data_IF_662368213893
#
_entry.id   IF_662368213893
#
_cell.length_a   1.000
_cell.length_b   1.000
_cell.length_c   1.000
_cell.angle_alpha   90.00
_cell.angle_beta   90.00
_cell.angle_gamma   90.00
#
_symmetry.space_group_name_H-M   'P 1'
#
loop_
_entity.id
_entity.type
_entity.pdbx_description
1 polymer ?
#
# COMPACT_ATOMS: atom_id res chain seq x y z
N UNK A 1 13.17 13.97 -13.55
CA UNK A 1 13.28 13.61 -12.18
C UNK A 1 12.81 12.31 -11.86
N UNK A 2 13.66 11.00 -11.51
CA UNK A 2 13.16 9.79 -11.93
C UNK A 2 12.17 9.16 -10.80
N UNK A 3 11.16 8.68 -11.33
CA UNK A 3 10.43 7.47 -10.09
C UNK A 3 10.95 6.59 -10.00
N UNK A 4 11.47 6.35 -9.15
CA UNK A 4 11.86 5.21 -8.67
C UNK A 4 11.09 4.23 -8.18
N UNK A 5 10.13 3.50 -9.23
CA UNK A 5 9.22 2.53 -9.34
C UNK A 5 10.61 1.32 -8.53
N UNK A 6 10.08 0.58 -7.42
CA UNK A 6 9.91 -0.90 -6.99
C UNK A 6 11.96 -0.73 -6.25
N UNK A 7 12.01 -0.45 -5.43
CA UNK A 7 13.62 -0.78 -4.33
C UNK A 7 12.77 -0.43 -3.18
N UNK A 8 12.26 -1.24 -2.57
CA UNK A 8 11.84 -0.92 -0.63
C UNK A 8 12.58 -2.44 -0.73
N UNK A 9 14.01 -1.48 -0.09
CA UNK A 9 15.09 -2.33 0.58
C UNK A 9 15.32 -2.22 2.18
N UNK A 10 14.64 -3.86 2.76
CA UNK A 10 15.22 -3.87 3.95
C UNK A 10 15.91 -4.86 4.11
N UNK A 11 16.95 -4.36 5.13
CA UNK A 11 17.97 -5.42 5.52
C UNK A 11 17.88 -6.70 5.67
N UNK A 12 18.21 -7.63 4.88
CA UNK A 12 18.90 -8.81 5.27
C UNK A 12 17.90 -9.90 4.32
N UNK A 13 16.44 -9.79 3.81
CA UNK A 13 15.99 -11.14 2.96
C UNK A 13 15.92 -10.68 2.17
N UNK A 14 16.87 -11.00 0.82
CA UNK A 14 16.82 -10.72 -0.28
C UNK A 14 15.24 -11.60 -1.06
N UNK A 15 14.56 -11.22 -2.23
CA UNK A 15 13.57 -11.12 -2.60
C UNK A 15 13.87 -12.40 -3.92
N UNK A 16 13.82 -13.02 -2.95
CA UNK A 16 13.69 -14.84 -3.78
C UNK A 16 12.15 -15.05 -4.35
N UNK A 17 11.80 -14.34 -5.90
CA UNK A 17 10.21 -14.72 -6.12
C UNK A 17 9.54 -15.44 -5.69
N UNK A 18 8.30 -15.02 -5.09
CA UNK A 18 7.10 -16.03 -4.34
C UNK A 18 7.29 -16.49 -3.22
N UNK A 19 7.05 -15.81 -2.13
CA UNK A 19 6.82 -16.15 -1.04
C UNK A 19 5.57 -16.64 -0.86
N UNK A 20 4.84 -17.42 -0.39
CA UNK A 20 3.94 -17.45 0.19
C UNK A 20 3.02 -16.58 1.18
N UNK A 21 3.48 -15.40 1.17
CA UNK A 21 2.52 -14.31 2.31
C UNK A 21 1.14 -13.95 1.92
N UNK A 22 0.47 -14.29 2.74
CA UNK A 22 -0.95 -14.05 3.01
C UNK A 22 -1.87 -12.45 2.64
N UNK A 23 -1.47 -12.57 1.29
CA UNK A 23 -1.74 -10.73 1.14
C UNK A 23 -2.90 -10.40 0.50
N UNK A 24 -3.38 -9.42 0.94
CA UNK A 24 -5.05 -8.67 0.40
C UNK A 24 -4.87 -7.31 -0.27
N UNK A 25 -6.11 -7.16 -0.94
CA UNK A 25 -5.75 -5.90 -1.53
C UNK A 25 -6.63 -4.58 -0.58
N UNK A 26 -5.81 -2.73 -0.59
CA UNK A 26 -6.62 -2.08 0.05
C UNK A 26 -6.94 -1.26 -1.45
N UNK A 27 -8.28 -0.97 -1.11
CA UNK A 27 -9.11 0.16 -1.96
C UNK A 27 -9.48 -0.21 -3.00
N UNK A 28 -9.52 -1.59 -3.61
CA UNK A 28 -9.78 -2.24 -4.45
C UNK A 28 -10.87 -2.17 -5.09
N UNK A 29 -11.31 -2.12 -6.75
CA UNK A 29 -10.40 -2.44 -7.91
C UNK A 29 -9.87 -0.75 -8.34
N UNK A 30 -10.41 0.62 -7.62
CA UNK A 30 -10.16 1.95 -8.39
C UNK A 30 -9.63 3.24 -7.63
N UNK A 31 -8.94 2.83 -6.00
CA UNK A 31 -8.81 3.03 -4.91
C UNK A 31 -9.69 4.61 -4.51
N UNK A 32 -10.74 4.37 -5.40
CA UNK A 32 -11.53 5.85 -4.98
C UNK A 32 -12.23 5.91 -3.67
N UNK A 33 -12.00 5.00 -2.33
CA UNK A 33 -12.32 4.96 -1.71
C UNK A 33 -11.79 6.21 -0.75
N UNK A 34 -12.31 6.80 0.58
CA UNK A 34 -11.64 7.77 0.93
C UNK A 34 -10.20 7.29 2.16
N UNK A 35 -9.57 8.14 2.19
CA UNK A 35 -8.32 7.58 2.76
C UNK A 35 -8.39 6.72 3.96
N UNK A 36 -9.51 7.52 5.14
CA UNK A 36 -9.48 7.16 6.39
C UNK A 36 -10.55 5.66 6.18
N UNK A 37 -11.12 5.27 4.85
CA UNK A 37 -11.67 3.70 4.47
C UNK A 37 -10.73 3.48 4.41
N UNK A 38 -9.46 3.32 3.29
CA UNK A 38 -8.71 2.88 3.32
C UNK A 38 -7.80 1.88 4.52
N UNK A 39 -7.18 3.31 5.61
CA UNK A 39 -6.51 2.70 6.93
C UNK A 39 -7.63 1.55 7.38
N UNK A 40 -8.48 1.90 7.26
CA UNK A 40 -9.83 1.13 7.86
C UNK A 40 -9.48 -0.81 7.68
N UNK A 41 -9.84 -0.48 6.11
CA UNK A 41 -9.54 -1.50 5.69
C UNK A 41 -8.17 -2.23 5.88
N UNK A 42 -6.92 -1.60 5.64
CA UNK A 42 -5.63 -1.99 5.93
C UNK A 42 -5.22 -2.56 7.39
N UNK A 43 -6.29 -1.99 8.49
CA UNK A 43 -5.80 -2.09 9.53
C UNK A 43 -6.81 -3.38 10.37
N UNK A 44 -7.62 -3.45 9.29
CA UNK A 44 -8.75 -5.07 9.62
C UNK A 44 -8.01 -6.30 8.81
N UNK A 45 -7.45 -6.20 7.59
CA UNK A 45 -6.40 -7.18 7.21
C UNK A 45 -5.23 -7.27 7.85
N UNK A 46 -4.62 -6.47 8.23
CA UNK A 46 -3.83 -6.95 9.47
C UNK A 46 -4.05 -7.55 10.47
N UNK A 47 -4.92 -6.91 11.08
CA UNK A 47 -5.64 -7.75 12.26
C UNK A 47 -6.08 -9.16 12.49
N UNK A 48 -6.77 -9.77 10.77
CA UNK A 48 -6.84 -10.65 10.33
C UNK A 48 -5.33 -12.12 9.67
N UNK A 49 -4.42 -11.44 10.25
CA UNK A 49 -2.73 -11.77 9.95
C UNK A 49 -2.31 -11.62 8.41
N UNK A 50 -2.87 -10.87 7.55
CA UNK A 50 -1.84 -10.28 6.58
C UNK A 50 -0.89 -10.36 7.00
N UNK A 51 0.16 -10.56 6.16
CA UNK A 51 1.86 -10.37 5.98
C UNK A 51 1.91 -9.37 4.91
N UNK A 52 1.10 -8.99 3.94
CA UNK A 52 1.57 -8.15 2.52
C UNK A 52 0.33 -7.54 2.36
N UNK A 53 0.05 -6.49 1.93
CA UNK A 53 -1.02 -5.32 1.41
C UNK A 53 -1.07 -5.19 0.21
N UNK A 54 -1.31 -5.01 -1.20
CA UNK A 54 -1.56 -4.27 -2.00
C UNK A 54 -3.00 -3.04 -2.25
N UNK A 55 -1.76 -1.89 -2.32
CA UNK A 55 -2.73 -0.87 -1.98
C UNK A 55 -2.69 -0.31 -3.83
N UNK A 56 -4.11 0.41 -3.72
CA UNK A 56 -4.42 0.80 -4.97
C UNK A 56 -4.51 2.42 -5.03
N UNK A 57 -3.86 2.78 -5.26
CA UNK A 57 -3.83 4.82 -5.61
C UNK A 57 -5.73 4.91 -6.37
N UNK A 58 -5.66 6.06 -5.80
CA UNK A 58 -6.77 6.82 -6.29
C UNK A 58 -6.54 7.12 -7.63
N UNK A 59 -6.86 6.27 -8.49
CA UNK A 59 -6.69 6.82 -9.83
C UNK A 59 -7.17 8.12 -10.55
N UNK A 60 -8.56 8.43 -9.96
CA UNK A 60 -9.53 9.56 -10.44
C UNK A 60 -8.27 10.94 -10.22
N UNK A 61 -7.67 10.58 -8.77
CA UNK A 61 -6.87 11.56 -8.57
C UNK A 61 -5.64 11.82 -8.97
N UNK A 62 -4.76 10.86 -9.57
CA UNK A 62 -3.57 10.34 -10.07
C UNK A 62 -3.91 11.45 -11.14
N UNK A 63 -5.21 11.24 -12.22
CA UNK A 63 -5.26 11.60 -13.77
C UNK A 63 -6.16 13.16 -13.76
N UNK A 64 -6.48 13.22 -12.46
CA UNK A 64 -6.45 14.84 -12.02
C UNK A 64 -5.17 15.69 -12.28
N UNK A 65 -4.03 15.27 -11.57
CA UNK A 65 -2.64 15.28 -10.84
C UNK A 65 -3.01 16.10 -9.80
N UNK A 66 -3.81 15.33 -8.62
CA UNK A 66 -3.87 15.89 -7.57
C UNK A 66 -2.96 15.22 -6.62
N UNK A 67 -1.66 15.56 -6.89
CA UNK A 67 -0.28 14.50 -6.03
C UNK A 67 -0.38 14.64 -4.62
N UNK A 68 -0.64 15.34 -4.22
CA UNK A 68 -0.89 16.02 -2.98
C UNK A 68 -1.61 15.12 -2.17
N UNK A 69 -2.94 14.70 -2.44
CA UNK A 69 -3.94 14.17 -2.04
C UNK A 69 -3.39 12.29 -2.20
N UNK A 70 -3.02 11.97 -3.55
CA UNK A 70 -2.46 10.72 -3.77
C UNK A 70 -1.27 10.55 -2.80
N UNK A 71 0.42 11.43 -2.80
CA UNK A 71 0.62 11.40 -1.55
C UNK A 71 0.54 11.18 0.11
N UNK A 72 -0.81 11.67 0.56
CA UNK A 72 -1.36 11.42 1.37
C UNK A 72 -1.62 10.30 2.13
N UNK A 73 -2.60 9.93 0.71
CA UNK A 73 -3.58 8.76 0.77
C UNK A 73 -2.49 7.60 1.09
N UNK A 74 -1.59 7.45 -0.05
CA UNK A 74 -0.37 6.40 -0.08
C UNK A 74 0.10 6.61 1.86
N UNK A 75 0.88 7.56 1.74
CA UNK A 75 1.23 7.90 3.73
C UNK A 75 0.48 7.39 4.61
N UNK A 76 -0.39 7.67 4.70
CA UNK A 76 -1.31 6.76 5.72
C UNK A 76 -1.72 5.58 5.60
N UNK A 77 -1.64 4.81 4.79
CA UNK A 77 -1.65 3.28 4.62
C UNK A 77 -0.31 2.69 4.78
N UNK A 78 0.22 3.48 4.22
CA UNK A 78 2.01 2.62 4.23
C UNK A 78 2.45 2.86 5.82
N UNK A 79 1.98 3.91 6.15
CA UNK A 79 2.70 4.22 7.60
C UNK A 79 2.35 2.97 8.59
N UNK A 80 0.91 2.66 8.81
CA UNK A 80 0.42 1.72 9.33
C UNK A 80 0.98 0.52 8.95
N UNK A 81 1.39 -0.03 7.95
CA UNK A 81 1.55 -1.04 7.30
C UNK A 81 3.11 -1.56 7.93
N UNK A 82 3.97 -0.41 7.80
CA UNK A 82 5.08 -0.34 8.64
C UNK A 82 5.45 -0.42 9.91
N UNK A 83 4.29 0.28 10.98
CA UNK A 83 4.46 0.39 12.27
C UNK A 83 4.08 -1.15 12.48
N UNK A 84 3.49 -1.97 11.93
CA UNK A 84 2.93 -3.11 11.83
C UNK A 84 4.07 -3.78 11.32
N UNK A 85 5.43 -3.81 10.99
CA UNK A 85 6.27 -4.48 10.51
C UNK A 85 5.91 -5.42 9.06
N UNK A 86 4.74 -5.14 8.37
CA UNK A 86 4.00 -5.72 7.05
C UNK A 86 4.70 -5.26 6.44
N UNK A 87 4.71 -6.02 4.46
CA UNK A 87 5.04 -5.54 3.46
C UNK A 87 3.35 -4.87 3.08
N UNK A 88 4.06 -3.35 2.17
CA UNK A 88 3.15 -2.76 1.51
C UNK A 88 3.38 -3.07 0.21
N UNK A 89 2.73 -2.41 -1.14
CA UNK A 89 3.05 -2.33 -1.92
C UNK A 89 1.93 -1.62 -2.84
N UNK A 90 2.07 -0.75 -4.07
CA UNK A 90 1.24 0.54 -3.87
C UNK A 90 1.60 -0.03 -5.20
N UNK A 91 -0.09 0.06 -6.46
CA UNK A 91 -0.58 0.00 -7.82
C UNK A 91 -1.04 1.21 -7.88
#
# INVERSE_FOLDING_TARGET
MSFHLVKCYHHGRAWNGALDLRTTTVGFPYGSHATGIKVAEAREALNDGAEELDMVVNVGKVLSGDWEYVRSDIKAVVDLAHERGKIIKVY
#
